data_IF_863797879919
#
_entry.id   IF_863797879919
#
_cell.length_a   1.000
_cell.length_b   1.000
_cell.length_c   1.000
_cell.angle_alpha   90.00
_cell.angle_beta   90.00
_cell.angle_gamma   90.00
#
_symmetry.space_group_name_H-M   'P 1'
#
loop_
_entity.id
_entity.type
_entity.pdbx_description
1 polymer ?
#
# COMPACT_ATOMS: atom_id res chain seq x y z
N UNK A 1 -1.42 22.94 20.46
CA UNK A 1 -1.20 21.37 20.11
C UNK A 1 -1.91 20.82 18.74
N UNK A 2 -1.11 20.57 17.76
CA UNK A 2 -1.72 20.25 16.71
C UNK A 2 -2.82 19.27 16.43
N UNK A 3 -3.77 19.41 15.93
CA UNK A 3 -5.03 18.73 15.62
C UNK A 3 -4.91 17.52 14.54
N UNK A 4 -5.02 16.44 15.08
CA UNK A 4 -4.59 15.33 14.57
C UNK A 4 -5.89 14.25 13.67
N UNK A 5 -6.03 14.49 13.04
CA UNK A 5 -7.09 13.21 12.56
C UNK A 5 -7.53 12.26 13.36
N UNK A 6 -6.12 11.33 13.60
CA UNK A 6 -6.02 9.97 13.95
C UNK A 6 -6.66 9.96 15.30
N UNK A 7 -6.40 11.01 16.30
CA UNK A 7 -6.71 11.22 17.46
C UNK A 7 -8.37 11.00 17.45
N UNK A 8 -8.56 11.57 16.39
CA UNK A 8 -10.75 11.64 16.02
C UNK A 8 -11.29 10.05 16.02
N UNK A 9 -10.48 9.37 15.37
CA UNK A 9 -10.77 7.91 15.08
C UNK A 9 -10.31 6.93 15.74
N UNK A 10 -9.49 6.70 16.58
CA UNK A 10 -9.03 6.14 18.09
C UNK A 10 -10.08 6.65 19.02
N UNK A 11 -10.72 7.80 19.22
CA UNK A 11 -11.09 8.02 20.36
C UNK A 11 -12.55 7.85 19.88
N UNK A 12 -13.05 8.08 18.35
CA UNK A 12 -14.06 7.06 17.96
C UNK A 12 -14.20 5.70 18.37
N UNK A 13 -13.27 4.74 18.18
CA UNK A 13 -12.75 3.60 18.31
C UNK A 13 -13.13 3.07 19.85
N UNK A 14 -12.78 3.84 20.39
CA UNK A 14 -12.78 3.61 22.46
C UNK A 14 -14.48 3.74 23.00
N UNK A 15 -15.02 4.79 22.17
CA UNK A 15 -16.28 5.39 22.41
C UNK A 15 -17.38 3.91 21.67
N UNK A 16 -16.99 3.78 20.98
CA UNK A 16 -17.63 2.50 20.22
C UNK A 16 -17.36 1.11 21.11
N UNK A 17 -16.06 0.94 21.57
CA UNK A 17 -15.94 -0.28 22.84
C UNK A 17 -16.22 -0.21 24.23
N UNK A 18 -16.55 1.57 24.29
CA UNK A 18 -17.41 1.86 25.49
C UNK A 18 -18.84 1.51 25.58
N UNK A 19 -19.55 1.07 24.31
CA UNK A 19 -20.89 1.27 23.76
C UNK A 19 -21.93 2.48 24.34
N UNK A 20 -21.09 3.60 23.52
CA UNK A 20 -21.32 4.71 22.94
C UNK A 20 -21.01 5.57 21.54
N UNK A 21 -21.78 4.48 20.83
CA UNK A 21 -21.52 4.98 19.48
C UNK A 21 -21.95 6.25 18.95
N UNK A 22 -22.52 6.92 19.75
CA UNK A 22 -23.43 8.47 19.33
C UNK A 22 -22.63 8.94 19.92
N UNK A 23 -21.90 9.70 20.64
CA UNK A 23 -21.12 10.35 20.84
C UNK A 23 -19.60 9.87 19.81
N UNK A 24 -19.59 8.89 19.55
CA UNK A 24 -18.57 8.45 18.57
C UNK A 24 -18.53 9.48 17.29
N UNK A 25 -19.83 9.64 16.48
CA UNK A 25 -20.21 10.09 15.23
C UNK A 25 -20.28 11.26 15.73
N UNK A 26 -20.69 12.22 16.80
CA UNK A 26 -20.27 13.35 16.99
C UNK A 26 -18.48 14.05 16.98
N UNK A 27 -17.63 12.93 17.83
CA UNK A 27 -16.36 12.93 17.20
C UNK A 27 -15.84 13.20 15.76
N UNK A 28 -16.67 12.19 15.20
CA UNK A 28 -16.00 12.02 13.65
C UNK A 28 -16.69 13.30 12.98
N UNK A 29 -17.91 14.16 13.61
CA UNK A 29 -18.24 14.84 12.79
C UNK A 29 -17.58 16.44 12.88
N UNK A 30 -16.81 16.53 14.08
CA UNK A 30 -15.87 17.25 14.26
C UNK A 30 -14.97 17.04 13.67
N UNK A 31 -14.48 15.94 13.58
CA UNK A 31 -13.15 15.51 12.51
C UNK A 31 -13.09 16.20 11.37
N UNK A 32 -14.72 16.14 10.60
CA UNK A 32 -15.20 15.95 9.03
C UNK A 32 -14.72 17.72 9.09
N UNK A 33 -15.68 18.50 10.07
CA UNK A 33 -15.56 20.04 10.66
C UNK A 33 -13.94 20.75 10.02
N UNK A 34 -13.02 20.25 11.26
CA UNK A 34 -11.73 20.54 11.26
C UNK A 34 -11.17 20.18 9.80
N UNK A 35 -11.15 18.98 9.12
CA UNK A 35 -10.47 18.37 7.93
C UNK A 35 -11.27 18.59 6.55
N UNK A 36 -11.98 19.55 6.39
CA UNK A 36 -13.12 19.70 5.80
C UNK A 36 -12.03 19.77 4.13
N UNK A 37 -10.71 20.25 3.74
CA UNK A 37 -9.80 19.70 2.78
C UNK A 37 -8.78 18.68 2.92
N UNK A 38 -8.84 17.92 3.74
CA UNK A 38 -7.98 16.92 3.87
C UNK A 38 -8.82 15.48 3.51
N UNK A 39 -8.32 14.93 2.10
CA UNK A 39 -8.96 13.71 1.73
C UNK A 39 -8.39 12.58 2.61
N UNK A 40 -6.91 12.83 2.88
CA UNK A 40 -6.54 11.45 3.72
C UNK A 40 -7.67 11.55 5.33
N UNK A 41 -7.51 12.70 5.98
CA UNK A 41 -8.81 12.63 6.94
C UNK A 41 -9.94 12.34 6.75
N UNK A 42 -10.47 12.83 5.34
CA UNK A 42 -11.99 12.57 5.18
C UNK A 42 -11.97 10.63 4.96
N UNK A 43 -11.25 10.18 4.69
CA UNK A 43 -10.55 9.05 4.26
C UNK A 43 -10.59 8.19 5.75
N UNK A 44 -10.17 8.21 6.83
CA UNK A 44 -9.94 7.94 7.95
C UNK A 44 -11.70 8.00 8.50
N UNK A 45 -12.15 9.18 9.03
CA UNK A 45 -13.26 9.35 9.59
C UNK A 45 -14.63 8.31 8.73
N UNK A 46 -14.37 8.19 7.50
CA UNK A 46 -15.37 7.35 6.23
C UNK A 46 -14.98 5.84 6.63
N UNK A 47 -13.85 5.45 6.97
CA UNK A 47 -13.68 4.15 7.36
C UNK A 47 -14.26 3.95 9.13
N UNK A 48 -13.68 4.99 10.02
CA UNK A 48 -14.69 5.14 11.46
C UNK A 48 -16.10 4.95 11.54
N UNK A 49 -16.29 5.58 10.70
CA UNK A 49 -18.02 5.82 10.27
C UNK A 49 -19.03 4.24 10.18
N UNK A 50 -18.20 3.99 9.46
CA UNK A 50 -18.66 2.62 8.40
C UNK A 50 -18.57 1.59 10.10
N UNK A 51 -17.43 1.61 10.46
CA UNK A 51 -17.42 0.78 11.50
C UNK A 51 -18.48 1.18 12.95
N UNK A 52 -18.65 2.84 13.23
CA UNK A 52 -19.59 3.08 14.36
C UNK A 52 -20.93 2.64 13.73
N UNK A 53 -21.39 3.20 12.21
CA UNK A 53 -22.90 2.50 11.83
C UNK A 53 -23.11 0.91 11.95
N UNK A 54 -22.30 -0.01 11.62
CA UNK A 54 -22.42 -0.90 11.62
C UNK A 54 -22.36 -1.36 12.75
N UNK A 55 -22.05 -1.19 14.56
CA UNK A 55 -21.89 -1.31 15.27
C UNK A 55 -23.08 -1.01 16.19
N UNK A 56 -24.12 0.13 15.32
CA UNK A 56 -25.35 0.52 15.77
C UNK A 56 -26.01 -0.22 14.78
N UNK A 57 -26.18 -1.33 14.06
CA UNK A 57 -26.94 -1.74 12.96
C UNK A 57 -27.51 -1.59 12.44
N UNK A 58 -27.14 -0.31 11.59
CA UNK A 58 -27.14 0.91 10.63
C UNK A 58 -26.50 0.67 9.37
N UNK A 59 -26.88 -0.42 8.38
CA UNK A 59 -26.25 -1.17 7.62
C UNK A 59 -25.76 -0.15 6.19
N UNK A 60 -27.03 0.61 5.97
CA UNK A 60 -27.22 1.45 5.01
C UNK A 60 -26.08 2.23 4.90
N UNK A 61 -26.11 3.12 6.13
CA UNK A 61 -25.41 4.24 6.43
C UNK A 61 -23.80 3.47 6.63
N UNK A 62 -23.51 2.38 7.09
CA UNK A 62 -22.47 1.68 7.22
C UNK A 62 -21.89 1.40 5.65
N UNK A 63 -22.89 0.96 4.73
CA UNK A 63 -22.26 0.85 3.41
C UNK A 63 -21.94 2.44 2.40
N UNK A 64 -22.85 2.96 2.99
CA UNK A 64 -22.54 4.49 2.21
C UNK A 64 -21.14 4.89 2.68
N UNK A 65 -20.76 4.85 4.09
CA UNK A 65 -19.73 5.30 4.39
C UNK A 65 -18.52 4.80 4.10
N UNK A 66 -18.37 3.23 4.02
CA UNK A 66 -17.48 2.51 3.32
C UNK A 66 -17.23 2.90 2.04
N UNK A 67 -18.24 3.18 1.06
CA UNK A 67 -18.16 3.12 -0.10
C UNK A 67 -17.37 4.60 -0.32
N UNK A 68 -17.93 5.83 -0.19
CA UNK A 68 -16.99 6.72 0.17
C UNK A 68 -15.38 6.36 0.74
N UNK A 69 -14.96 5.69 1.65
CA UNK A 69 -13.88 5.38 2.06
C UNK A 69 -13.31 5.11 0.54
N UNK A 70 -13.57 3.68 0.00
CA UNK A 70 -13.32 2.98 -1.19
C UNK A 70 -13.35 3.99 -2.28
N UNK A 71 -13.86 4.76 -2.88
CA UNK A 71 -13.67 5.85 -3.62
C UNK A 71 -12.46 7.04 -3.51
N UNK A 72 -12.68 7.35 -2.05
CA UNK A 72 -11.15 8.11 -1.55
C UNK A 72 -9.97 7.25 -1.69
N UNK A 73 -9.83 6.10 -1.49
CA UNK A 73 -8.66 4.81 -1.62
C UNK A 73 -8.52 5.78 -3.56
N UNK A 74 -9.52 4.53 -3.80
CA UNK A 74 -8.97 5.41 -5.59
C UNK A 74 -8.53 6.72 -6.23
N UNK A 75 -8.94 7.99 -5.14
CA UNK A 75 -8.74 9.39 -5.36
C UNK A 75 -6.99 9.72 -4.90
N UNK A 76 -6.65 9.10 -3.93
CA UNK A 76 -5.34 8.74 -3.24
C UNK A 76 -4.64 8.28 -3.79
N UNK A 77 -5.16 6.94 -4.30
CA UNK A 77 -3.92 6.07 -4.93
C UNK A 77 -2.64 5.41 -3.80
N UNK A 78 -1.47 5.98 -4.68
CA UNK A 78 -0.67 5.37 -3.49
C UNK A 78 0.02 6.11 -2.67
N UNK A 79 -0.90 7.47 -2.17
CA UNK A 79 -0.68 8.79 -1.51
C UNK A 79 -1.42 7.71 0.27
N UNK A 80 -2.38 7.25 -0.07
CA UNK A 80 -3.11 6.19 0.75
C UNK A 80 -1.76 5.62 1.69
N UNK A 81 -1.83 5.52 3.30
CA UNK A 81 -1.14 4.79 4.09
C UNK A 81 -0.95 3.58 3.90
N UNK A 82 -0.47 2.26 4.21
CA UNK A 82 -1.03 0.76 4.10
C UNK A 82 -1.69 0.62 5.30
N UNK A 83 -1.48 1.50 6.68
CA UNK A 83 -2.43 1.16 7.72
C UNK A 83 -3.54 1.77 7.34
N UNK A 84 -3.88 3.11 6.72
CA UNK A 84 -5.43 3.19 6.06
C UNK A 84 -6.44 2.39 5.55
N UNK A 85 -5.27 1.76 4.22
CA UNK A 85 -5.83 0.45 3.81
C UNK A 85 -6.38 -0.96 4.29
N UNK A 86 -5.09 -1.03 5.77
CA UNK A 86 -5.82 -2.25 6.32
C UNK A 86 -7.44 -1.75 7.39
N UNK A 87 -7.13 -0.19 7.59
CA UNK A 87 -8.70 -0.17 8.43
C UNK A 87 -9.90 -0.22 7.05
N UNK A 88 -9.04 0.27 6.08
CA UNK A 88 -10.72 -0.33 5.45
C UNK A 88 -11.17 -1.42 4.96
N UNK A 89 -10.12 -2.35 4.62
CA UNK A 89 -10.26 -3.59 4.63
C UNK A 89 -11.05 -4.22 6.17
N UNK A 90 -10.73 -3.75 7.56
CA UNK A 90 -11.72 -4.27 8.44
C UNK A 90 -12.92 -3.80 8.29
N UNK A 91 -13.14 -2.73 8.00
CA UNK A 91 -14.61 -2.18 7.42
C UNK A 91 -15.60 -3.12 6.53
N UNK A 92 -15.11 -3.52 5.71
CA UNK A 92 -15.36 -4.19 4.35
C UNK A 92 -15.07 -5.97 5.14
N UNK A 93 -14.40 -6.69 5.72
CA UNK A 93 -15.13 -7.60 6.30
C UNK A 93 -16.10 -7.12 7.08
N UNK A 94 -16.46 -6.28 8.16
CA UNK A 94 -17.43 -6.17 9.27
C UNK A 94 -18.69 -6.18 8.45
N UNK A 95 -18.47 -5.99 7.19
CA UNK A 95 -19.58 -5.72 6.43
C UNK A 95 -19.87 -6.69 5.25
N UNK A 96 -19.38 -7.60 5.34
CA UNK A 96 -19.25 -9.12 5.07
C UNK A 96 -18.56 -9.48 3.32
N UNK A 97 -18.05 -8.14 3.21
CA UNK A 97 -17.29 -7.69 1.65
C UNK A 97 -15.82 -8.61 1.41
N UNK A 98 -15.64 -9.74 2.20
CA UNK A 98 -14.73 -10.54 2.58
C UNK A 98 -13.58 -10.91 1.28
N UNK A 99 -13.64 -10.86 0.13
CA UNK A 99 -13.33 -10.92 -1.21
C UNK A 99 -12.97 -9.21 -1.47
N UNK A 100 -13.42 -8.49 -1.50
CA UNK A 100 -12.66 -7.30 -1.49
C UNK A 100 -11.27 -6.92 0.10
N UNK A 101 -11.68 -7.53 1.06
CA UNK A 101 -10.73 -7.40 1.98
C UNK A 101 -9.49 -8.06 1.94
N UNK A 102 -9.54 -9.27 1.80
CA UNK A 102 -8.54 -10.34 0.78
C UNK A 102 -7.87 -9.30 -0.38
N UNK A 103 -8.58 -9.06 -1.47
CA UNK A 103 -8.09 -8.52 -2.11
C UNK A 103 -7.34 -6.93 -1.88
N UNK A 104 -7.86 -6.56 -1.05
CA UNK A 104 -6.59 -5.42 -0.77
C UNK A 104 -5.75 -5.65 0.39
N UNK A 105 -5.99 -6.34 1.23
CA UNK A 105 -4.69 -6.69 2.24
C UNK A 105 -3.61 -7.36 1.01
N UNK A 106 -4.18 -8.59 0.20
CA UNK A 106 -2.86 -9.13 -0.15
C UNK A 106 -2.10 -8.09 -0.92
N UNK A 107 -2.82 -6.71 -1.77
CA UNK A 107 -2.14 -6.19 -2.72
C UNK A 107 -1.36 -5.20 -1.40
N UNK A 108 -1.73 -4.71 -0.55
CA UNK A 108 -1.31 -3.98 0.80
C UNK A 108 0.65 -4.76 0.97
N UNK A 109 0.07 -6.12 1.18
CA UNK A 109 1.39 -6.98 1.66
C UNK A 109 2.44 -7.19 0.43
N UNK A 110 2.06 -7.53 -0.99
CA UNK A 110 2.61 -7.04 -1.88
C UNK A 110 3.56 -5.56 -2.45
N UNK A 111 2.58 -4.88 -2.07
CA UNK A 111 3.57 -3.48 -1.38
C UNK A 111 4.72 -3.35 -0.70
N UNK A 112 4.45 -3.92 0.26
CA UNK A 112 5.18 -4.01 1.59
C UNK A 112 6.06 -4.95 1.93
N UNK A 113 6.26 -6.22 0.84
CA UNK A 113 6.53 -7.52 1.27
C UNK A 113 7.61 -8.02 2.27
N UNK A 114 8.05 -6.62 2.76
CA UNK A 114 9.65 -7.02 3.46
C UNK A 114 8.92 -6.60 5.13
N UNK A 115 7.90 -5.91 4.99
CA UNK A 115 7.25 -5.46 6.52
C UNK A 115 6.74 -6.64 7.75
N UNK A 116 7.37 -6.96 8.46
CA UNK A 116 7.06 -8.09 9.13
C UNK A 116 5.71 -7.30 10.03
N UNK A 117 6.17 -6.31 10.65
CA UNK A 117 5.03 -5.66 11.75
C UNK A 117 3.55 -5.64 11.00
N UNK A 118 3.81 -4.79 9.79
CA UNK A 118 2.30 -4.64 8.50
C UNK A 118 1.50 -6.10 8.86
N UNK A 119 2.81 -7.54 8.23
CA UNK A 119 1.83 -8.55 7.80
C UNK A 119 1.62 -8.98 9.35
N UNK A 120 1.74 -8.88 10.37
CA UNK A 120 1.65 -9.34 11.57
C UNK A 120 0.08 -8.62 12.03
N UNK A 121 0.20 -7.61 11.61
CA UNK A 121 -0.96 -6.44 12.01
C UNK A 121 -2.14 -7.04 10.77
N UNK A 122 -2.16 -7.53 9.90
CA UNK A 122 -3.03 -8.11 8.73
C UNK A 122 -3.27 -9.28 9.11
N UNK A 123 -2.72 -10.47 9.64
CA UNK A 123 -2.81 -11.32 10.24
C UNK A 123 -3.47 -11.41 11.47
N UNK A 124 -4.03 -10.24 12.40
CA UNK A 124 -4.04 -10.31 13.30
C UNK A 124 -5.82 -9.71 12.69
N UNK A 125 -5.88 -8.61 11.99
CA UNK A 125 -7.20 -8.51 11.08
C UNK A 125 -7.77 -9.82 10.68
N UNK A 126 -7.43 -10.82 10.05
CA UNK A 126 -8.04 -11.70 9.87
C UNK A 126 -8.44 -12.87 11.25
N UNK A 127 -7.64 -12.69 12.08
CA UNK A 127 -7.64 -13.19 13.16
C UNK A 127 -8.58 -13.04 14.10
N UNK A 128 -9.59 -11.96 13.84
CA UNK A 128 -10.61 -10.93 14.50
C UNK A 128 -11.48 -11.38 14.29
N UNK A 129 -11.43 -11.90 12.48
CA UNK A 129 -12.97 -12.43 11.96
C UNK A 129 -12.48 -14.05 11.53
N UNK A 130 -11.97 -14.36 12.79
CA UNK A 130 -12.10 -15.75 12.65
C UNK A 130 -11.72 -16.88 11.51
N UNK A 131 -10.62 -15.77 10.73
CA UNK A 131 -9.84 -16.12 9.46
C UNK A 131 -8.40 -16.45 9.37
N UNK A 132 -8.08 -16.51 10.52
CA UNK A 132 -6.54 -16.85 11.24
C UNK A 132 -5.62 -17.58 9.59
N UNK A 133 -5.84 -18.99 9.81
CA UNK A 133 -5.66 -19.49 8.84
C UNK A 133 -5.55 -19.05 7.36
N UNK A 134 -7.00 -18.76 6.54
CA UNK A 134 -6.49 -17.84 5.51
C UNK A 134 -5.68 -16.72 5.14
N UNK A 135 -5.52 -15.62 6.46
CA UNK A 135 -5.09 -14.80 6.69
C UNK A 135 -3.39 -14.84 6.52
N UNK A 136 -2.78 -16.28 6.97
CA UNK A 136 -1.69 -16.71 6.70
C UNK A 136 -0.69 -17.16 5.58
N UNK A 137 -2.36 -17.94 5.17
CA UNK A 137 -2.12 -18.56 3.96
C UNK A 137 -1.78 -17.07 2.74
N UNK A 138 -2.54 -15.72 3.02
CA UNK A 138 -2.54 -14.56 1.93
C UNK A 138 -1.40 -14.07 2.32
N UNK A 139 -0.87 -13.99 3.13
CA UNK A 139 0.50 -13.39 3.77
C UNK A 139 1.71 -13.76 3.33
N UNK A 140 1.47 -15.64 3.16
CA UNK A 140 2.83 -16.01 2.74
C UNK A 140 2.50 -16.08 0.95
N UNK A 141 1.52 -16.66 0.42
CA UNK A 141 1.26 -16.10 -0.95
C UNK A 141 1.81 -14.94 -1.87
N UNK A 142 1.06 -13.52 -1.33
CA UNK A 142 1.64 -12.65 -1.57
C UNK A 142 3.06 -12.10 -1.70
N UNK A 143 3.94 -12.22 -0.32
CA UNK A 143 5.03 -12.40 -0.30
C UNK A 143 5.74 -12.83 -1.44
N UNK A 144 4.78 -14.62 -1.87
CA UNK A 144 5.77 -15.23 -2.60
C UNK A 144 5.77 -14.71 -3.98
N UNK A 145 4.45 -14.53 -4.25
CA UNK A 145 4.27 -13.80 -5.30
C UNK A 145 4.76 -12.56 -6.07
N UNK A 146 5.74 -11.66 -4.77
CA UNK A 146 6.67 -10.60 -5.13
C UNK A 146 7.95 -11.85 -5.62
N UNK A 147 8.14 -12.45 -4.95
CA UNK A 147 9.44 -12.93 -4.77
C UNK A 147 9.74 -13.77 -6.49
N UNK A 148 8.60 -14.63 -6.58
CA UNK A 148 8.91 -15.09 -7.80
C UNK A 148 8.54 -13.94 -9.26
N UNK A 149 8.06 -13.18 -9.10
CA UNK A 149 8.13 -11.80 -10.05
C UNK A 149 9.59 -11.33 -10.37
N UNK A 150 10.02 -10.87 -9.09
CA UNK A 150 11.54 -10.75 -9.07
C UNK A 150 12.96 -11.77 -9.72
N UNK A 151 12.65 -13.41 -9.12
CA UNK A 151 13.55 -14.07 -9.78
C UNK A 151 13.14 -14.24 -10.89
N UNK A 152 11.87 -14.12 -11.69
CA UNK A 152 11.90 -14.72 -13.21
C UNK A 152 12.72 -13.74 -13.90
N UNK A 153 12.56 -12.13 -13.23
CA UNK A 153 12.93 -10.92 -13.83
C UNK A 153 14.45 -11.00 -13.83
N UNK A 154 15.25 -11.38 -13.22
CA UNK A 154 16.57 -11.75 -12.86
C UNK A 154 16.81 -12.89 -14.11
N UNK A 155 16.08 -13.87 -14.17
CA UNK A 155 16.51 -15.31 -14.42
C UNK A 155 16.54 -15.32 -16.02
N UNK A 156 15.55 -13.94 -16.77
CA UNK A 156 15.57 -13.65 -18.08
C UNK A 156 16.87 -12.50 -18.03
N UNK A 157 17.15 -11.61 -17.67
CA UNK A 157 18.16 -10.63 -17.88
C UNK A 157 19.66 -11.57 -17.47
N UNK A 158 19.65 -12.74 -16.52
CA UNK A 158 20.71 -13.81 -16.51
C UNK A 158 20.83 -14.29 -18.40
N UNK A 159 20.16 -14.70 -18.56
CA UNK A 159 20.61 -14.93 -20.52
C UNK A 159 20.11 -14.18 -21.56
N UNK A 160 20.17 -12.93 -20.79
CA UNK A 160 20.34 -11.55 -21.67
C UNK A 160 18.89 -11.00 -22.33
N UNK A 161 18.16 -11.59 -22.08
CA UNK A 161 16.58 -11.06 -22.21
C UNK A 161 16.24 -10.42 -21.76
N UNK A 162 17.07 -8.72 -21.34
CA UNK A 162 16.70 -7.60 -21.05
C UNK A 162 15.40 -7.16 -21.67
N UNK A 163 15.00 -7.30 -22.44
CA UNK A 163 13.46 -6.88 -22.95
C UNK A 163 12.35 -7.10 -22.37
N UNK A 164 12.42 -8.70 -22.33
CA UNK A 164 11.58 -9.20 -21.79
C UNK A 164 11.56 -9.52 -20.05
N UNK A 165 12.62 -8.86 -19.64
CA UNK A 165 12.71 -9.15 -17.97
C UNK A 165 12.06 -7.62 -17.50
N UNK A 166 12.82 -6.63 -18.67
CA UNK A 166 12.40 -4.94 -18.35
C UNK A 166 10.39 -5.04 -18.54
N UNK A 167 10.11 -5.34 -19.77
CA UNK A 167 8.36 -5.82 -19.79
C UNK A 167 8.01 -6.18 -18.33
N UNK A 168 8.29 -7.53 -17.71
CA UNK A 168 8.04 -8.18 -16.98
C UNK A 168 8.01 -7.28 -15.69
N UNK A 169 8.80 -6.40 -15.23
CA UNK A 169 8.91 -5.54 -14.10
C UNK A 169 8.33 -4.43 -14.66
N UNK A 170 8.25 -3.74 -15.43
CA UNK A 170 7.69 -3.24 -15.70
C UNK A 170 5.99 -3.31 -15.74
N UNK A 171 5.20 -4.33 -16.03
CA UNK A 171 4.16 -4.36 -15.49
C UNK A 171 3.89 -4.89 -14.17
N UNK A 172 5.11 -5.50 -13.28
CA UNK A 172 5.03 -5.46 -11.92
C UNK A 172 5.13 -4.23 -10.81
N UNK A 173 5.49 -2.74 -11.87
CA UNK A 173 5.74 -1.68 -11.11
C UNK A 173 4.23 -0.81 -11.15
N UNK A 174 3.24 -1.35 -12.10
CA UNK A 174 2.26 -0.85 -12.46
C UNK A 174 1.37 -1.43 -11.89
N UNK A 175 1.05 -3.00 -11.01
CA UNK A 175 0.46 -3.30 -10.48
C UNK A 175 1.20 -3.21 -8.61
N UNK A 176 2.42 -2.71 -8.40
CA UNK A 176 2.47 -3.10 -7.21
C UNK A 176 3.36 -1.41 -7.21
N UNK A 177 2.81 -0.52 -7.51
CA UNK A 177 3.70 1.08 -7.51
C UNK A 177 4.12 1.31 -6.24
N UNK A 178 4.32 0.88 -4.80
CA UNK A 178 4.89 0.96 -3.86
C UNK A 178 6.08 0.50 -3.63
N UNK A 179 6.03 -0.86 -4.65
CA UNK A 179 6.96 -2.34 -3.72
C UNK A 179 8.44 -1.83 -4.18
N UNK A 180 8.87 -1.92 -2.96
CA UNK A 180 10.63 -1.78 -2.71
C UNK A 180 11.30 -2.40 -3.85
N UNK A 181 10.94 -3.77 -3.54
CA UNK A 181 12.11 -4.62 -4.78
C UNK A 181 11.60 -4.98 -5.81
N UNK A 182 10.57 -4.49 -6.22
CA UNK A 182 10.12 -4.54 -7.60
C UNK A 182 10.81 -3.69 -8.22
N UNK A 183 10.57 -1.74 -7.67
CA UNK A 183 11.19 -0.51 -8.23
C UNK A 183 12.51 -1.03 -8.46
N UNK A 184 13.46 -1.75 -7.17
CA UNK A 184 14.63 -1.57 -7.21
C UNK A 184 15.09 -2.84 -8.30
N UNK A 185 14.56 -3.59 -8.10
CA UNK A 185 15.45 -4.60 -9.54
C UNK A 185 15.06 -4.25 -10.72
N UNK A 186 13.74 -3.40 -11.21
CA UNK A 186 13.20 -3.06 -12.31
C UNK A 186 14.96 -1.62 -12.52
N UNK A 187 14.94 -0.87 -12.07
CA UNK A 187 16.66 -0.25 -11.63
C UNK A 187 17.83 -1.13 -12.11
N UNK A 188 17.76 -1.43 -10.68
CA UNK A 188 18.61 -2.55 -11.50
C UNK A 188 19.10 -3.46 -12.23
N UNK A 189 18.52 -3.37 -12.82
CA UNK A 189 17.70 -3.98 -14.23
C UNK A 189 18.66 -3.09 -15.40
N UNK A 190 17.46 -1.94 -15.47
CA UNK A 190 18.20 -1.08 -16.75
C UNK A 190 19.34 -0.63 -16.13
N UNK A 191 20.10 -0.45 -15.04
CA UNK A 191 21.38 0.18 -15.05
C UNK A 191 22.33 -1.25 -15.85
N UNK A 192 21.99 -2.12 -15.20
CA UNK A 192 22.76 -3.60 -15.77
C UNK A 192 22.89 -3.72 -17.14
N UNK A 193 21.29 -3.18 -18.07
CA UNK A 193 21.08 -3.43 -19.11
C UNK A 193 22.32 -2.45 -19.82
N UNK A 194 22.39 -0.85 -19.44
CA UNK A 194 22.98 -0.13 -20.02
C UNK A 194 24.39 -0.43 -19.73
N UNK A 195 24.77 -1.11 -19.12
CA UNK A 195 26.12 -1.34 -18.20
C UNK A 195 26.85 -2.28 -19.68
N UNK A 196 26.56 -3.35 -20.40
CA UNK A 196 26.33 -4.42 -21.40
C UNK A 196 25.96 -4.02 -22.63
N UNK A 197 24.86 -3.03 -22.79
CA UNK A 197 24.68 -2.31 -24.18
C UNK A 197 25.07 -1.40 -24.47
N UNK A 198 25.20 -0.61 -23.58
CA UNK A 198 25.61 1.17 -24.20
C UNK A 198 24.49 1.90 -23.36
N UNK A 199 25.07 2.76 -23.30
CA UNK A 199 24.27 3.71 -22.62
C UNK A 199 22.95 4.29 -23.41
N UNK A 200 21.97 4.13 -22.94
CA UNK A 200 20.31 4.79 -23.33
C UNK A 200 19.86 5.77 -22.52
N UNK A 201 19.56 6.81 -23.26
CA UNK A 201 19.04 7.97 -22.53
C UNK A 201 17.41 7.69 -21.88
N UNK A 202 17.16 6.98 -22.50
CA UNK A 202 15.41 6.86 -22.39
C UNK A 202 15.69 5.70 -20.68
N UNK A 203 16.30 4.46 -20.95
CA UNK A 203 16.52 4.17 -20.02
C UNK A 203 17.22 4.62 -18.78
N UNK A 204 17.73 5.66 -18.80
CA UNK A 204 18.29 6.58 -17.58
C UNK A 204 17.69 7.47 -17.01
N UNK A 205 16.36 8.01 -17.77
CA UNK A 205 15.35 8.82 -17.33
C UNK A 205 15.19 7.40 -16.38
N UNK A 206 14.26 6.90 -17.13
CA UNK A 206 13.20 5.77 -16.86
C UNK A 206 14.22 5.30 -15.08
N UNK A 207 15.06 4.75 -15.29
CA UNK A 207 15.93 4.46 -14.06
C UNK A 207 16.39 5.60 -13.15
N UNK A 208 15.82 6.88 -13.39
CA UNK A 208 15.75 7.93 -12.35
C UNK A 208 14.68 8.05 -11.74
N UNK A 209 13.78 8.17 -12.56
CA UNK A 209 12.31 8.57 -12.01
C UNK A 209 12.09 7.51 -11.07
N UNK A 210 12.45 6.03 -10.91
CA UNK A 210 12.12 4.69 -10.44
C UNK A 210 12.52 5.07 -9.21
N UNK A 211 14.11 5.76 -9.17
CA UNK A 211 15.16 6.13 -7.92
C UNK A 211 14.48 7.02 -7.21
N UNK A 212 13.62 8.08 -7.97
CA UNK A 212 13.06 9.18 -7.20
C UNK A 212 11.78 8.62 -6.69
N UNK A 213 10.91 7.82 -6.96
CA UNK A 213 10.15 7.47 -6.24
C UNK A 213 10.43 6.19 -5.03
N UNK A 214 11.78 5.37 -5.35
CA UNK A 214 12.24 4.55 -4.28
C UNK A 214 12.79 5.55 -3.22
N UNK A 215 12.84 6.91 -3.51
CA UNK A 215 13.51 7.94 -2.45
C UNK A 215 12.51 7.98 -1.91
N UNK A 216 11.52 8.86 -2.13
CA UNK A 216 10.26 8.97 -1.47
C UNK A 216 9.33 8.09 -0.61
N UNK A 217 9.53 6.79 -1.37
CA UNK A 217 8.56 6.15 -0.46
C UNK A 217 9.65 5.23 0.68
N UNK A 218 10.74 5.19 0.52
CA UNK A 218 11.89 4.18 1.06
C UNK A 218 13.09 5.03 1.26
N UNK A 219 13.21 6.32 2.27
CA UNK A 219 14.22 6.91 2.26
C UNK A 219 15.38 6.44 2.69
N UNK A 220 15.02 5.06 3.46
CA UNK A 220 16.44 4.50 3.94
C UNK A 220 16.59 3.20 3.12
N UNK A 221 16.38 3.35 2.10
CA UNK A 221 16.59 2.06 1.37
C UNK A 221 18.64 2.68 0.57
N UNK A 222 19.26 1.18 0.93
CA UNK A 222 20.90 1.42 0.84
C UNK A 222 21.02 1.33 -1.00
N UNK A 223 20.24 0.97 -1.83
CA UNK A 223 20.73 0.80 -3.45
C UNK A 223 20.24 1.98 -3.76
N UNK A 224 19.74 2.80 -3.42
CA UNK A 224 19.18 4.36 -3.56
C UNK A 224 20.34 4.89 -4.34
N UNK A 225 21.51 5.31 -3.29
CA UNK A 225 22.87 5.65 -3.37
C UNK A 225 23.57 5.21 -4.40
N UNK A 226 23.91 3.66 -4.22
CA UNK A 226 24.73 3.08 -5.27
C UNK A 226 24.57 3.12 -6.55
N UNK A 227 23.05 2.90 -6.87
CA UNK A 227 22.50 3.03 -8.14
C UNK A 227 22.11 4.35 -8.61
N UNK A 228 22.40 5.43 -7.60
CA UNK A 228 22.27 6.67 -8.38
C UNK A 228 23.59 7.13 -8.60
N UNK A 229 24.83 6.55 -7.89
CA UNK A 229 26.25 6.93 -8.52
C UNK A 229 26.65 5.98 -10.06
N UNK A 230 26.33 4.84 -10.30
CA UNK A 230 26.15 3.85 -11.17
C UNK A 230 25.41 4.89 -12.47
N UNK A 231 24.63 5.25 -12.25
CA UNK A 231 23.78 5.57 -12.79
C UNK A 231 24.69 7.41 -13.68
N UNK A 232 25.41 7.82 -12.54
CA UNK A 232 26.00 8.88 -12.60
C UNK A 232 27.22 8.37 -13.56
N UNK A 233 27.73 7.84 -13.30
CA UNK A 233 29.24 7.17 -13.90
C UNK A 233 28.73 6.66 -15.58
N UNK A 234 27.70 5.83 -15.47
CA UNK A 234 27.55 5.22 -16.99
C UNK A 234 27.26 6.14 -18.19
N UNK A 235 26.89 7.56 -17.46
CA UNK A 235 26.47 8.77 -18.44
C UNK A 235 27.78 9.33 -18.74
N UNK A 236 28.97 8.86 -18.31
CA UNK A 236 30.73 9.73 -18.12
C UNK A 236 31.20 9.31 -19.03
N UNK A 237 30.97 7.80 -19.41
CA UNK A 237 31.79 6.99 -19.42
C UNK A 237 30.64 6.66 -21.31
#
# INVERSE_FOLDING_TARGET
MHKNPAVYASLASVLVEQNDPQEALKVLSRSKAEFRFNPAAALQTAAAESRVYQKMGQADMAQEALAQAEQLVQQLGSQVSPEMLVEVARAQFKLGQKDKACALLGQVIKNNHENAALSDQIESVFAGENLLQEGHNLVLASRQEVVDINNRGVMLAKQGDFVQAAKLLRAAVKQLPSSEAILTNLCGLLIGQMGKQGFNDALATEAKELLERLHELHPGNQKYHAYSQLLARLRRG
#
